data_IF_263446886394
#
_entry.id   IF_263446886394
#
_cell.length_a   1.000
_cell.length_b   1.000
_cell.length_c   1.000
_cell.angle_alpha   90.00
_cell.angle_beta   90.00
_cell.angle_gamma   90.00
#
_symmetry.space_group_name_H-M   'P 1'
#
loop_
_entity.id
_entity.type
_entity.pdbx_description
1 polymer ?
#
# COMPACT_ATOMS: atom_id res chain seq x y z
N UNK A 1 -9.41 -9.08 14.07
CA UNK A 1 -10.32 -10.25 13.92
C UNK A 1 -10.94 -10.23 12.76
N UNK A 2 -10.48 -11.29 12.11
CA UNK A 2 -10.79 -11.37 11.02
C UNK A 2 -12.45 -11.66 11.29
N UNK A 3 -13.29 -11.42 10.39
CA UNK A 3 -15.09 -11.76 10.14
C UNK A 3 -15.32 -13.14 10.73
N UNK A 4 -16.59 -13.81 10.99
CA UNK A 4 -16.80 -15.31 10.86
C UNK A 4 -16.80 -15.27 9.16
N UNK A 5 -17.52 -14.36 8.46
CA UNK A 5 -17.36 -14.90 7.23
C UNK A 5 -16.30 -15.15 6.00
N UNK A 6 -14.98 -14.30 6.48
CA UNK A 6 -14.08 -14.14 5.61
C UNK A 6 -13.35 -15.41 6.34
N UNK A 7 -13.40 -15.98 7.29
CA UNK A 7 -12.69 -17.28 8.04
C UNK A 7 -13.32 -18.50 6.98
N UNK A 8 -14.87 -18.32 6.90
CA UNK A 8 -15.43 -19.48 6.20
C UNK A 8 -15.52 -18.95 4.69
N UNK A 9 -14.77 -18.11 4.54
CA UNK A 9 -14.95 -17.74 2.78
C UNK A 9 -15.79 -17.53 2.26
N UNK A 10 -16.97 -16.97 2.81
CA UNK A 10 -17.88 -15.72 2.50
C UNK A 10 -17.86 -14.76 2.34
N UNK A 11 -16.82 -14.15 3.05
CA UNK A 11 -16.48 -12.73 3.21
C UNK A 11 -15.48 -11.98 1.66
N UNK A 12 -16.32 -10.82 1.19
CA UNK A 12 -15.70 -10.35 -0.03
C UNK A 12 -14.37 -9.38 0.47
N UNK A 13 -13.28 -10.11 -0.17
CA UNK A 13 -12.07 -8.74 -0.39
C UNK A 13 -12.09 -8.02 -0.80
N UNK A 14 -11.93 -6.45 -0.66
CA UNK A 14 -11.93 -5.33 -1.21
C UNK A 14 -10.82 -5.53 -2.52
N UNK A 15 -11.53 -5.12 -3.33
CA UNK A 15 -10.31 -4.68 -4.99
C UNK A 15 -9.82 -3.73 -4.26
N UNK A 16 -8.20 -3.58 -4.38
CA UNK A 16 -6.96 -2.76 -4.57
C UNK A 16 -7.28 -1.87 -5.08
N UNK A 17 -6.72 -0.40 -4.98
CA UNK A 17 -6.46 1.12 -5.53
C UNK A 17 -5.46 0.61 -6.65
N UNK A 18 -5.07 -0.08 -6.61
CA UNK A 18 -3.82 -0.39 -7.85
C UNK A 18 -4.49 -0.89 -9.34
N UNK A 19 -6.20 -0.97 -9.06
CA UNK A 19 -7.05 -0.89 -10.80
C UNK A 19 -7.36 -0.10 -11.25
N UNK A 20 -6.94 1.20 -10.16
CA UNK A 20 -7.20 2.45 -11.02
C UNK A 20 -5.70 3.52 -10.95
N UNK A 21 -4.61 2.73 -10.67
CA UNK A 21 -3.46 3.85 -11.02
C UNK A 21 -2.88 2.93 -11.59
N UNK A 22 -2.75 2.83 -12.97
CA UNK A 22 -2.50 2.36 -13.90
C UNK A 22 -1.54 3.24 -15.13
N UNK A 23 -1.43 4.29 -15.11
CA UNK A 23 -1.11 5.39 -16.03
C UNK A 23 -0.71 6.60 -15.72
N UNK A 24 0.20 7.35 -16.01
CA UNK A 24 0.18 8.76 -15.58
C UNK A 24 -0.72 9.41 -15.40
N UNK A 25 -1.22 10.36 -14.46
CA UNK A 25 -2.21 10.97 -14.10
C UNK A 25 -3.58 10.62 -13.76
N UNK A 26 -3.20 8.94 -13.38
CA UNK A 26 -4.47 8.30 -12.91
C UNK A 26 -4.47 8.93 -11.26
N UNK A 27 -5.70 9.17 -10.90
CA UNK A 27 -5.66 9.85 -9.38
C UNK A 27 -7.16 8.94 -8.37
N UNK A 28 -6.28 8.69 -7.76
CA UNK A 28 -7.59 7.95 -6.30
C UNK A 28 -8.19 9.28 -5.38
N UNK A 29 -9.14 9.62 -5.12
CA UNK A 29 -9.48 9.89 -4.01
C UNK A 29 -10.78 9.80 -3.34
N UNK A 30 -10.28 9.54 -1.89
CA UNK A 30 -11.47 8.81 -0.94
C UNK A 30 -11.73 8.89 0.53
N UNK A 31 -12.17 8.99 1.49
CA UNK A 31 -12.23 9.29 2.68
C UNK A 31 -11.58 7.72 3.00
N UNK A 32 -10.54 7.91 4.36
CA UNK A 32 -10.61 6.75 4.75
C UNK A 32 -11.35 6.33 5.96
N UNK A 33 -11.55 4.69 5.43
CA UNK A 33 -12.83 4.46 6.52
C UNK A 33 -12.42 3.07 7.23
N UNK A 34 -10.76 2.56 7.72
CA UNK A 34 -10.70 1.71 8.52
C UNK A 34 -9.36 2.52 9.27
N UNK A 35 -8.86 1.96 10.33
CA UNK A 35 -7.74 2.58 10.77
C UNK A 35 -6.68 1.71 10.01
N UNK A 36 -5.31 2.94 9.75
CA UNK A 36 -4.42 2.07 9.12
C UNK A 36 -3.55 1.28 10.22
N UNK A 37 -3.07 0.21 9.40
CA UNK A 37 -2.04 -0.86 10.10
C UNK A 37 -1.01 -1.30 9.10
N UNK A 38 -0.27 -1.44 10.19
CA UNK A 38 1.21 -1.88 9.51
C UNK A 38 1.50 -3.47 9.19
N UNK A 39 1.79 -3.79 8.14
CA UNK A 39 1.82 -4.99 7.51
C UNK A 39 2.97 -5.24 7.12
N UNK A 40 3.71 -6.35 7.06
CA UNK A 40 4.86 -6.85 6.88
C UNK A 40 4.49 -7.47 4.76
N UNK A 41 5.65 -6.83 4.09
CA UNK A 41 4.97 -7.48 2.68
C UNK A 41 5.45 -8.77 2.74
N UNK A 42 4.89 -9.58 1.63
CA UNK A 42 5.36 -10.82 1.04
C UNK A 42 5.68 -10.85 -0.26
N UNK A 43 6.12 -11.68 -0.76
CA UNK A 43 7.03 -11.84 -2.28
C UNK A 43 5.51 -11.85 -3.06
N UNK A 44 5.41 -11.78 -4.34
CA UNK A 44 4.31 -11.88 -5.34
C UNK A 44 4.69 -13.07 -6.16
N UNK A 45 3.27 -14.36 -5.69
CA UNK A 45 3.53 -15.35 -6.17
C UNK A 45 2.48 -15.67 -6.42
N UNK A 46 1.94 -15.97 -7.70
CA UNK A 46 0.88 -15.98 -8.70
C UNK A 46 0.16 -17.60 -8.04
N UNK A 47 -1.48 -17.24 -7.63
CA UNK A 47 -1.81 -18.43 -6.98
C UNK A 47 -1.92 -18.94 -5.75
N UNK A 48 -0.82 -18.26 -5.07
CA UNK A 48 -0.56 -18.66 -3.61
C UNK A 48 -0.08 -17.29 -2.62
N UNK A 49 -0.19 -17.82 -1.43
CA UNK A 49 0.80 -16.26 -0.63
C UNK A 49 2.06 -16.55 -0.85
N UNK A 50 2.83 -15.78 -0.83
CA UNK A 50 4.31 -15.62 -0.93
C UNK A 50 4.70 -15.53 0.21
N UNK A 51 6.26 -15.90 0.63
CA UNK A 51 6.77 -15.53 1.63
C UNK A 51 7.37 -14.43 2.33
N UNK A 52 7.63 -14.05 3.73
CA UNK A 52 7.58 -12.89 4.29
C UNK A 52 8.92 -12.26 3.04
N UNK A 53 9.07 -11.06 3.35
CA UNK A 53 10.12 -10.52 2.82
C UNK A 53 11.08 -9.46 3.79
N UNK A 54 12.30 -9.42 3.28
CA UNK A 54 12.86 -8.62 4.29
C UNK A 54 14.19 -7.39 3.70
N UNK A 55 14.38 -6.50 4.27
CA UNK A 55 16.13 -6.32 3.59
C UNK A 55 16.75 -6.60 4.43
N UNK A 56 17.84 -6.83 3.84
CA UNK A 56 19.03 -7.84 4.31
C UNK A 56 20.41 -6.50 3.51
N UNK A 57 21.10 -5.69 4.18
CA UNK A 57 22.04 -5.12 3.55
C UNK A 57 21.03 -3.75 2.55
N UNK A 58 21.51 -3.87 0.82
CA UNK A 58 21.15 -3.00 0.00
C UNK A 58 20.18 -3.84 -1.10
N UNK A 59 19.74 -5.34 -0.45
CA UNK A 59 18.81 -6.39 -1.07
C UNK A 59 17.51 -6.40 -0.20
N UNK A 60 16.74 -7.19 -1.12
CA UNK A 60 15.29 -7.67 -0.62
C UNK A 60 15.11 -8.85 -1.06
N UNK A 61 15.22 -9.72 0.63
CA UNK A 61 15.42 -10.83 0.31
C UNK A 61 13.73 -11.98 0.75
N UNK A 62 13.73 -12.92 0.33
CA UNK A 62 12.42 -13.92 1.09
C UNK A 62 12.65 -14.29 2.18
N UNK A 63 12.06 -15.49 3.03
CA UNK A 63 12.27 -15.81 4.49
C UNK A 63 13.37 -16.55 4.09
N UNK A 64 13.08 -17.77 3.12
CA UNK A 64 14.00 -18.85 2.61
C UNK A 64 15.67 -18.48 2.53
N UNK A 65 15.59 -17.58 1.87
CA UNK A 65 16.60 -16.81 1.44
C UNK A 65 17.71 -15.32 2.59
N UNK A 66 17.26 -15.61 3.54
CA UNK A 66 17.10 -14.64 4.65
C UNK A 66 18.71 -15.46 5.47
N UNK A 67 19.36 -14.60 5.51
CA UNK A 67 20.77 -14.82 6.09
C UNK A 67 20.40 -14.58 7.73
N UNK A 68 20.03 -15.52 8.94
CA UNK A 68 19.32 -15.03 10.53
C UNK A 68 20.90 -14.67 11.02
N UNK A 69 22.15 -14.69 10.48
CA UNK A 69 23.48 -14.51 11.17
C UNK A 69 23.80 -12.94 10.84
N UNK A 70 23.30 -12.49 9.78
CA UNK A 70 23.48 -10.38 9.68
C UNK A 70 22.31 -9.84 9.59
N UNK A 71 22.33 -8.57 10.25
CA UNK A 71 21.49 -7.73 10.65
C UNK A 71 20.62 -7.39 9.26
N UNK A 72 18.93 -7.57 9.45
CA UNK A 72 18.01 -7.92 8.85
C UNK A 72 16.92 -7.00 9.26
N UNK A 73 16.01 -6.57 8.32
CA UNK A 73 14.46 -5.66 8.86
C UNK A 73 13.34 -6.37 7.83
N UNK A 74 12.46 -5.88 8.33
CA UNK A 74 11.05 -6.86 7.50
C UNK A 74 10.82 -5.34 6.90
N UNK A 75 10.46 -5.94 5.68
CA UNK A 75 9.70 -4.76 4.76
C UNK A 75 8.00 -5.11 5.04
N UNK A 76 7.63 -3.22 5.26
CA UNK A 76 7.21 -3.16 5.44
C UNK A 76 6.16 -2.46 4.78
N UNK A 77 4.76 -2.23 5.23
CA UNK A 77 3.58 -1.62 4.09
C UNK A 77 2.65 -0.77 5.02
N UNK A 78 1.99 0.24 4.76
CA UNK A 78 0.68 0.33 5.38
C UNK A 78 -0.79 0.40 4.57
N UNK A 79 -1.39 -0.22 5.49
CA UNK A 79 -2.81 -0.83 4.58
C UNK A 79 -4.05 -0.40 5.24
N UNK A 80 -4.37 0.20 4.70
CA UNK A 80 -6.22 0.86 5.27
C UNK A 80 -7.26 0.73 4.25
N UNK A 81 -8.67 1.11 4.26
CA UNK A 81 -9.85 0.81 3.32
C UNK A 81 -10.00 2.75 3.00
N UNK A 82 -10.44 2.88 1.82
CA UNK A 82 -11.20 3.66 1.53
C UNK A 82 -12.43 3.84 0.66
N UNK A 83 -13.11 4.63 0.68
CA UNK A 83 -14.55 4.88 0.11
C UNK A 83 -14.38 5.94 -0.67
N UNK A 84 -14.55 5.95 -1.52
CA UNK A 84 -15.09 6.85 -2.79
C UNK A 84 -16.29 7.54 -2.83
N UNK A 85 -16.03 8.65 -3.83
CA UNK A 85 -17.28 9.60 -3.68
C UNK A 85 -18.51 8.87 -3.97
N UNK A 86 -17.92 7.55 -5.37
CA UNK A 86 -19.18 6.88 -5.46
C UNK A 86 -19.79 5.75 -4.58
N UNK A 87 -19.21 5.88 -3.21
CA UNK A 87 -19.62 4.86 -2.52
C UNK A 87 -18.97 3.51 -2.43
N UNK A 88 -18.11 3.00 -3.64
CA UNK A 88 -17.40 1.97 -3.48
C UNK A 88 -16.24 1.86 -2.35
N UNK A 89 -15.93 0.80 -2.04
CA UNK A 89 -14.44 0.94 -0.78
C UNK A 89 -13.66 0.23 -1.72
N UNK A 90 -11.95 0.21 -1.20
CA UNK A 90 -11.01 -0.08 -1.68
C UNK A 90 -10.01 -0.21 -0.70
N UNK A 91 -9.23 -1.47 -0.78
CA UNK A 91 -7.95 -1.36 0.08
C UNK A 91 -7.02 -0.98 -0.49
N UNK A 92 -6.35 0.25 0.51
CA UNK A 92 -4.91 0.68 -0.18
C UNK A 92 -3.97 -0.10 0.57
N UNK A 93 -3.41 -0.38 -0.18
CA UNK A 93 -1.44 -1.28 -0.13
C UNK A 93 -0.94 -0.23 -0.59
N UNK A 94 -0.21 0.39 0.58
CA UNK A 94 0.71 1.15 0.59
C UNK A 94 2.33 0.60 0.87
N UNK A 95 2.55 0.59 -0.28
CA UNK A 95 4.05 -0.03 -0.54
C UNK A 95 4.97 0.51 -1.20
N UNK A 96 6.71 0.64 -1.26
CA UNK A 96 7.54 0.89 -2.39
C UNK A 96 7.28 2.23 -2.66
N UNK A 97 6.87 3.12 -3.31
CA UNK A 97 6.69 4.33 -3.89
C UNK A 97 5.98 4.72 -3.23
N UNK A 98 4.41 4.53 -3.54
CA UNK A 98 3.14 5.05 -2.68
C UNK A 98 3.45 4.91 -1.10
N UNK A 99 4.63 4.49 -0.44
CA UNK A 99 4.71 4.34 0.98
C UNK A 99 5.96 5.82 1.08
N UNK A 100 6.82 5.81 0.38
CA UNK A 100 7.53 6.68 0.35
C UNK A 100 6.95 8.38 0.19
N UNK A 101 5.58 8.24 -0.93
CA UNK A 101 4.61 9.56 -1.20
C UNK A 101 4.18 9.85 -0.03
N UNK A 102 3.43 8.65 1.29
CA UNK A 102 2.68 8.89 2.53
C UNK A 102 3.56 9.53 3.14
N UNK A 103 5.11 9.06 2.98
CA UNK A 103 6.23 9.95 3.84
C UNK A 103 6.01 10.99 3.97
N UNK A 104 5.81 11.28 2.63
CA UNK A 104 6.44 12.49 2.11
C UNK A 104 5.17 13.64 2.59
N UNK A 105 4.46 12.90 2.32
CA UNK A 105 2.77 13.83 3.14
C UNK A 105 2.94 13.80 4.29
N UNK A 106 3.37 13.00 5.18
CA UNK A 106 3.68 13.07 6.42
C UNK A 106 4.71 14.40 6.77
N UNK A 107 6.17 14.55 6.15
CA UNK A 107 6.73 15.21 6.19
C UNK A 107 6.15 16.69 6.41
N UNK A 108 5.15 16.98 5.30
CA UNK A 108 4.57 18.25 5.33
C UNK A 108 3.75 19.04 6.46
N UNK A 109 3.48 17.69 7.18
CA UNK A 109 2.25 17.66 8.40
C UNK A 109 1.39 17.21 8.30
N UNK A 110 0.63 16.66 7.28
CA UNK A 110 -0.43 16.12 6.64
C UNK A 110 -0.51 14.98 8.11
N UNK A 111 -1.76 14.18 7.77
CA UNK A 111 -2.04 13.23 8.78
C UNK A 111 -2.82 12.54 8.65
N UNK A 112 -2.64 11.21 8.62
CA UNK A 112 -3.06 9.86 8.04
C UNK A 112 -3.93 9.42 9.02
N UNK A 113 -5.56 9.16 9.03
CA UNK A 113 -6.07 9.57 10.14
C UNK A 113 -7.56 8.56 9.62
N UNK A 114 -8.10 7.84 10.07
CA UNK A 114 -9.48 7.53 10.11
C UNK A 114 -10.29 8.61 9.79
N UNK A 115 -11.12 8.64 9.23
CA UNK A 115 -12.08 9.59 8.75
C UNK A 115 -11.77 10.77 8.05
N UNK A 116 -10.07 10.88 7.79
CA UNK A 116 -9.58 11.94 7.10
C UNK A 116 -9.49 11.32 5.42
N UNK A 117 -9.26 12.20 4.81
CA UNK A 117 -9.24 12.29 3.01
C UNK A 117 -7.94 11.71 2.38
N UNK A 118 -7.98 11.12 1.43
CA UNK A 118 -6.53 10.78 0.94
C UNK A 118 -6.84 11.08 -0.70
N UNK A 119 -5.84 11.77 -1.21
CA UNK A 119 -5.79 11.65 -3.21
C UNK A 119 -4.25 11.09 -3.10
N UNK A 120 -4.43 9.90 -4.19
CA UNK A 120 -3.09 9.49 -4.75
C UNK A 120 -3.22 9.56 -6.11
N UNK A 121 -2.12 10.06 -6.59
CA UNK A 121 -1.91 10.18 -7.71
C UNK A 121 -0.71 9.57 -8.61
N UNK A 122 -1.04 9.13 -9.59
CA UNK A 122 0.54 8.89 -10.50
C UNK A 122 0.94 10.38 -10.96
N UNK A 123 2.08 10.94 -10.26
CA UNK A 123 2.51 12.28 -11.32
C UNK A 123 4.20 11.89 -12.09
N UNK A 124 4.52 11.14 -12.68
CA UNK A 124 5.71 10.65 -13.09
C UNK A 124 5.84 8.94 -12.78
N UNK A 125 6.73 8.97 -14.64
CA UNK A 125 6.96 7.44 -14.74
C UNK A 125 8.36 7.80 -15.01
N UNK A 126 8.92 6.51 -14.65
CA UNK A 126 10.74 6.84 -14.63
C UNK A 126 11.11 5.47 -15.53
N UNK A 127 11.98 5.38 -16.58
CA UNK A 127 12.87 4.05 -16.94
C UNK A 127 13.30 3.66 -15.91
N UNK A 128 13.30 2.10 -15.57
CA UNK A 128 13.46 1.63 -14.51
C UNK A 128 14.60 0.55 -15.47
N UNK A 129 14.84 0.54 -16.44
CA UNK A 129 15.31 -0.45 -17.12
C UNK A 129 14.91 -1.53 -17.26
N UNK A 130 13.74 -1.77 -16.99
CA UNK A 130 12.58 -3.06 -16.93
C UNK A 130 11.32 -3.03 -17.67
N UNK A 131 10.92 -3.42 -18.70
CA UNK A 131 9.65 -3.76 -19.22
C UNK A 131 8.61 -2.78 -18.73
N UNK A 132 8.38 -2.72 -17.35
CA UNK A 132 7.59 -1.74 -17.22
C UNK A 132 8.16 -0.16 -16.55
N UNK A 133 7.35 1.13 -16.49
CA UNK A 133 8.06 2.06 -15.99
C UNK A 133 7.89 2.23 -14.52
N UNK A 134 8.82 2.61 -13.82
CA UNK A 134 8.46 3.27 -12.82
C UNK A 134 7.55 4.25 -12.06
N UNK A 135 6.10 3.73 -11.56
CA UNK A 135 5.50 5.25 -11.20
C UNK A 135 6.57 5.59 -10.06
N UNK A 136 5.69 6.80 -9.84
CA UNK A 136 6.06 7.98 -8.88
C UNK A 136 4.89 8.29 -8.75
N UNK A 137 4.34 8.04 -7.29
CA UNK A 137 3.54 8.96 -7.10
C UNK A 137 2.76 10.21 -6.35
N UNK A 138 1.92 10.65 -6.02
CA UNK A 138 2.11 12.08 -4.89
C UNK A 138 0.90 11.81 -4.05
N UNK A 139 0.77 12.01 -2.67
CA UNK A 139 0.03 11.70 -2.18
C UNK A 139 0.00 12.81 -1.07
N UNK A 140 -1.69 13.45 -0.57
CA UNK A 140 -2.26 14.36 0.05
C UNK A 140 -3.19 13.57 1.02
N UNK A 141 -3.38 14.27 2.25
CA UNK A 141 -4.27 14.27 3.16
C UNK A 141 -4.62 14.87 3.70
N UNK A 142 -6.12 14.64 4.26
CA UNK A 142 -6.39 16.01 4.54
C UNK A 142 -7.15 15.23 6.33
N UNK A 143 -7.06 15.89 7.43
CA UNK A 143 -7.10 15.28 8.54
C UNK A 143 -8.91 14.97 8.72
N UNK A 144 -9.19 14.15 9.87
CA UNK A 144 -10.56 14.17 9.98
C UNK A 144 -11.16 15.13 10.39
N UNK A 145 -12.77 15.67 9.73
CA UNK A 145 -13.36 17.07 10.56
C UNK A 145 -13.79 16.27 11.57
N UNK A 146 -13.96 17.45 12.92
CA UNK A 146 -14.09 17.52 13.85
C UNK A 146 -16.13 17.59 14.04
#
# INVERSE_FOLDING_TARGET
MPDIDDVLGGGEKLPSINGMLDKLGDKVIGQIVSEPKVMQCREFVQGKPGEFIFFQGKKVVNQTDLNLQLPYEPVNQIVFDIQTKDGKRYTAWMDKEKLKALRAARKRGEVLAKGGMIAIEITEEKDSGTRYPKKIYTVQLKAPKE
#
